data_IF_734310797436
#
_entry.id   IF_734310797436
#
_cell.length_a   1.000
_cell.length_b   1.000
_cell.length_c   1.000
_cell.angle_alpha   90.00
_cell.angle_beta   90.00
_cell.angle_gamma   90.00
#
_symmetry.space_group_name_H-M   'P 1'
#
loop_
_entity.id
_entity.type
_entity.pdbx_description
1 polymer ?
#
# COMPACT_ATOMS: atom_id res chain seq x y z
N UNK A 1 48.61 79.75 -31.69
CA UNK A 1 48.14 79.11 -33.21
C UNK A 1 47.05 79.17 -33.18
N UNK A 2 46.10 78.82 -34.52
CA UNK A 2 45.24 77.99 -34.88
C UNK A 2 44.76 76.82 -34.89
N UNK A 3 43.91 76.21 -34.38
CA UNK A 3 42.37 76.27 -34.38
C UNK A 3 41.64 75.79 -32.90
N UNK A 4 40.13 75.69 -32.79
CA UNK A 4 39.54 74.82 -34.16
C UNK A 4 38.41 75.25 -33.79
N UNK A 5 37.16 74.31 -33.49
CA UNK A 5 35.27 74.85 -33.00
C UNK A 5 35.15 72.90 -32.65
N UNK A 6 34.22 73.51 -31.21
CA UNK A 6 32.74 73.20 -31.25
C UNK A 6 32.18 71.52 -31.79
N UNK A 7 31.18 71.42 -30.86
CA UNK A 7 29.65 72.03 -30.71
C UNK A 7 28.77 71.29 -30.41
N UNK A 8 27.89 70.96 -29.40
CA UNK A 8 26.62 71.27 -29.19
C UNK A 8 26.50 70.52 -27.74
N UNK A 9 25.01 70.26 -27.10
CA UNK A 9 24.42 69.99 -26.21
C UNK A 9 23.24 69.56 -25.88
N UNK A 10 23.11 69.28 -25.20
CA UNK A 10 21.29 68.86 -24.54
C UNK A 10 21.39 67.42 -24.51
N UNK A 11 20.01 66.31 -24.25
CA UNK A 11 19.65 65.82 -22.70
C UNK A 11 19.26 64.39 -23.31
N UNK A 12 19.29 63.65 -22.07
CA UNK A 12 18.29 62.44 -21.37
C UNK A 12 18.49 62.08 -20.44
N UNK A 13 16.85 61.37 -19.87
CA UNK A 13 16.38 61.29 -18.44
C UNK A 13 17.05 60.09 -18.11
N UNK A 14 17.47 60.55 -16.86
CA UNK A 14 17.52 59.41 -15.32
C UNK A 14 16.58 60.01 -14.64
N UNK A 15 15.78 58.61 -14.86
CA UNK A 15 14.53 58.63 -13.76
C UNK A 15 14.96 58.38 -12.29
N UNK A 16 14.17 59.10 -11.34
CA UNK A 16 13.93 59.09 -10.09
C UNK A 16 13.55 57.57 -9.51
N UNK A 17 14.75 56.72 -8.78
CA UNK A 17 14.27 55.63 -8.42
C UNK A 17 14.40 56.05 -6.67
N UNK A 18 13.37 56.28 -5.84
CA UNK A 18 13.21 56.59 -4.38
C UNK A 18 13.80 55.56 -3.62
N UNK A 19 14.63 55.34 -2.56
CA UNK A 19 15.36 54.64 -1.57
C UNK A 19 13.49 53.82 -1.13
N UNK A 20 13.34 52.58 -1.16
CA UNK A 20 11.49 52.26 -0.31
C UNK A 20 12.81 51.62 0.89
N UNK A 21 12.70 51.91 2.64
CA UNK A 21 13.05 51.69 3.36
C UNK A 21 11.99 50.67 4.03
N UNK A 22 12.74 49.34 4.14
CA UNK A 22 11.77 48.48 5.02
C UNK A 22 11.23 48.49 6.07
N UNK A 23 10.18 49.09 6.54
CA UNK A 23 9.59 49.18 8.05
C UNK A 23 9.09 47.85 8.88
N UNK A 24 9.49 47.70 9.67
CA UNK A 24 8.84 46.31 9.98
C UNK A 24 7.36 45.97 10.06
N UNK A 25 6.80 44.76 9.60
CA UNK A 25 4.92 44.64 9.91
C UNK A 25 5.00 44.18 11.10
N UNK A 26 3.97 44.46 11.52
CA UNK A 26 3.13 43.58 12.97
C UNK A 26 3.36 42.35 12.47
N UNK A 27 4.12 41.57 13.80
CA UNK A 27 4.89 40.37 13.46
C UNK A 27 3.49 39.15 12.90
N UNK A 28 3.97 38.46 12.35
CA UNK A 28 3.22 36.98 11.52
C UNK A 28 3.71 36.31 13.02
N UNK A 29 3.03 36.46 14.43
CA UNK A 29 3.47 34.91 15.25
C UNK A 29 3.99 33.65 14.45
N UNK A 30 4.59 33.10 15.56
CA UNK A 30 5.41 31.77 14.89
C UNK A 30 3.98 31.09 14.21
N UNK A 31 3.90 30.90 13.06
CA UNK A 31 2.78 29.88 12.51
C UNK A 31 3.12 28.10 13.19
N UNK A 32 2.69 27.49 14.37
CA UNK A 32 2.15 26.25 15.04
C UNK A 32 2.74 24.92 13.92
N UNK A 33 3.46 25.07 13.29
CA UNK A 33 3.58 23.98 11.97
C UNK A 33 5.04 24.17 11.69
N UNK A 34 5.58 22.93 12.32
CA UNK A 34 6.49 22.59 11.75
C UNK A 34 7.81 22.27 12.50
N UNK A 35 7.11 20.80 13.58
CA UNK A 35 7.94 20.09 14.35
C UNK A 35 8.94 19.61 13.62
N UNK A 36 10.11 19.54 13.84
CA UNK A 36 11.26 18.91 13.14
C UNK A 36 11.11 17.16 13.37
N UNK A 37 10.86 16.69 12.10
CA UNK A 37 10.61 14.79 12.45
C UNK A 37 11.95 14.49 13.82
N UNK A 38 11.41 13.77 14.56
CA UNK A 38 12.14 13.17 15.00
C UNK A 38 12.92 11.53 14.44
N UNK A 39 13.52 11.34 14.93
CA UNK A 39 13.89 9.69 15.06
C UNK A 39 12.95 8.51 15.25
N UNK A 40 12.14 9.03 16.12
CA UNK A 40 10.78 8.43 16.74
C UNK A 40 9.83 8.29 15.79
N UNK A 41 9.54 9.67 15.04
CA UNK A 41 8.88 9.40 13.97
C UNK A 41 8.72 8.84 12.56
N UNK A 42 10.26 8.99 12.25
CA UNK A 42 10.66 7.67 11.35
C UNK A 42 10.60 6.13 11.62
N UNK A 43 11.25 5.98 12.33
CA UNK A 43 11.20 4.51 13.08
C UNK A 43 9.65 4.39 13.26
N UNK A 44 9.00 4.75 13.58
CA UNK A 44 7.10 4.96 13.68
C UNK A 44 6.47 4.65 12.14
N UNK A 45 6.97 5.43 11.29
CA UNK A 45 7.14 5.40 9.81
C UNK A 45 6.95 4.14 8.84
N UNK A 46 8.39 3.81 9.61
CA UNK A 46 9.19 2.30 8.79
C UNK A 46 7.81 1.42 9.02
N UNK A 47 7.45 1.14 10.72
CA UNK A 47 7.24 0.15 11.18
C UNK A 47 5.02 0.55 10.20
N UNK A 48 4.46 1.35 10.49
CA UNK A 48 3.39 1.40 9.73
C UNK A 48 3.66 1.06 7.92
N UNK A 49 4.97 1.00 7.39
CA UNK A 49 4.80 1.21 6.05
C UNK A 49 5.27 -0.66 6.28
N UNK A 50 5.37 -1.02 6.76
CA UNK A 50 5.56 -2.77 6.54
C UNK A 50 4.50 -2.99 7.43
N UNK A 51 3.65 -3.09 8.00
CA UNK A 51 2.15 -2.97 8.63
C UNK A 51 1.45 -3.06 6.83
N UNK A 52 1.64 -2.04 6.49
CA UNK A 52 0.72 -1.77 5.52
C UNK A 52 1.11 -2.87 3.95
N UNK A 53 2.23 -3.86 3.89
CA UNK A 53 2.58 -4.93 3.55
C UNK A 53 2.40 -6.09 3.98
N UNK A 54 2.17 -6.23 5.18
CA UNK A 54 2.41 -7.18 5.28
C UNK A 54 0.39 -7.37 5.45
N UNK A 55 -0.74 -6.77 5.59
CA UNK A 55 -2.23 -6.78 5.23
C UNK A 55 -2.17 -6.89 3.59
N UNK A 56 -1.54 -6.09 3.31
CA UNK A 56 -1.63 -6.48 1.41
C UNK A 56 -1.29 -8.09 1.34
N UNK A 57 -0.60 -8.35 1.52
CA UNK A 57 0.09 -9.44 1.55
C UNK A 57 -0.86 -10.84 2.51
N UNK A 58 -1.43 -9.81 3.40
CA UNK A 58 -2.62 -10.88 4.05
C UNK A 58 -3.82 -11.33 2.54
N UNK A 59 -4.29 -10.07 2.45
CA UNK A 59 -5.24 -10.26 1.12
C UNK A 59 -4.84 -10.90 -0.31
N UNK A 60 -3.67 -10.92 -0.28
CA UNK A 60 -3.19 -11.73 -1.65
C UNK A 60 -3.36 -13.46 -1.11
N UNK A 61 -2.64 -13.61 -0.19
CA UNK A 61 -2.87 -14.80 0.37
C UNK A 61 -4.36 -15.60 0.54
N UNK A 62 -5.09 -15.28 0.55
CA UNK A 62 -6.53 -15.14 0.91
C UNK A 62 -7.29 -15.15 -0.21
N UNK A 63 -7.29 -14.36 -0.82
CA UNK A 63 -8.01 -14.20 -2.47
C UNK A 63 -7.51 -15.07 -2.90
N UNK A 64 -6.53 -15.10 -3.49
CA UNK A 64 -5.32 -15.54 -4.45
C UNK A 64 -5.06 -17.44 -4.19
N UNK A 65 -4.06 -17.26 -3.59
CA UNK A 65 -3.67 -18.56 -2.63
C UNK A 65 -4.60 -19.40 -2.86
N UNK A 66 -4.99 -19.23 -1.39
CA UNK A 66 -5.78 -19.96 -0.42
C UNK A 66 -7.34 -20.10 -1.43
N UNK A 67 -8.07 -19.31 -2.23
CA UNK A 67 -9.65 -19.80 -3.04
C UNK A 67 -9.42 -20.64 -3.95
N UNK A 68 -8.49 -20.23 -4.61
CA UNK A 68 -7.30 -21.58 -5.53
C UNK A 68 -7.19 -22.63 -4.98
N UNK A 69 -6.56 -22.99 -3.64
CA UNK A 69 -6.30 -24.31 -4.05
C UNK A 69 -7.51 -24.98 -2.75
N UNK A 70 -8.51 -24.10 -1.77
CA UNK A 70 -9.83 -24.54 -1.66
C UNK A 70 -10.74 -25.00 -3.09
N UNK A 71 -10.59 -24.33 -4.46
CA UNK A 71 -11.70 -24.59 -5.40
C UNK A 71 -11.11 -25.82 -5.98
N UNK A 72 -9.80 -25.74 -6.12
CA UNK A 72 -9.06 -27.26 -6.62
C UNK A 72 -9.14 -28.61 -5.82
N UNK A 73 -8.75 -28.66 -4.34
CA UNK A 73 -9.41 -29.69 -3.82
C UNK A 73 -11.19 -29.87 -4.00
N UNK A 74 -11.90 -28.92 -4.33
CA UNK A 74 -13.58 -29.20 -4.65
C UNK A 74 -13.67 -29.89 -5.94
N UNK A 75 -12.94 -29.11 -6.86
CA UNK A 75 -13.09 -30.04 -8.56
C UNK A 75 -12.30 -30.95 -8.35
N UNK A 76 -11.32 -31.53 -7.88
CA UNK A 76 -10.52 -32.91 -7.99
C UNK A 76 -11.33 -34.04 -7.39
N UNK A 77 -12.10 -33.71 -6.57
CA UNK A 77 -13.02 -34.10 -5.39
C UNK A 77 -14.18 -34.66 -6.10
N UNK A 78 -15.03 -34.10 -7.24
CA UNK A 78 -15.97 -33.85 -7.78
C UNK A 78 -15.26 -34.99 -9.12
N UNK A 79 -14.70 -35.00 -10.24
CA UNK A 79 -13.81 -35.92 -11.33
C UNK A 79 -13.58 -37.22 -10.39
N UNK A 80 -13.51 -37.62 -8.88
CA UNK A 80 -13.40 -38.08 -8.57
C UNK A 80 -14.73 -39.29 -8.37
N UNK A 81 -15.91 -38.99 -8.54
CA UNK A 81 -17.06 -39.61 -8.42
C UNK A 81 -17.09 -40.95 -9.13
N UNK A 82 -17.74 -41.74 -8.63
CA UNK A 82 -17.18 -43.74 -8.67
C UNK A 82 -17.67 -43.77 -9.99
N UNK A 83 -18.22 -43.24 -11.15
CA UNK A 83 -18.57 -44.17 -12.32
C UNK A 83 -16.98 -43.25 -13.36
N UNK A 84 -16.13 -43.05 -13.04
CA UNK A 84 -14.90 -42.52 -13.83
C UNK A 84 -13.99 -43.45 -13.50
N UNK A 85 -13.05 -44.14 -14.61
CA UNK A 85 -12.06 -45.01 -14.43
C UNK A 85 -10.58 -44.67 -13.85
N UNK A 86 -10.50 -43.32 -14.27
CA UNK A 86 -9.27 -42.67 -13.89
C UNK A 86 -9.03 -42.08 -12.83
N UNK A 87 -9.40 -42.42 -11.48
CA UNK A 87 -9.18 -41.82 -10.64
C UNK A 87 -7.78 -41.41 -9.83
N UNK A 88 -6.92 -42.26 -10.34
CA UNK A 88 -5.31 -42.14 -9.80
C UNK A 88 -4.81 -40.55 -9.90
N UNK A 89 -4.49 -39.93 -11.69
CA UNK A 89 -4.61 -38.23 -11.56
C UNK A 89 -5.43 -37.27 -10.89
N UNK A 90 -6.59 -37.97 -10.40
CA UNK A 90 -7.23 -36.55 -9.51
C UNK A 90 -6.87 -37.00 -8.58
N UNK A 91 -6.76 -37.80 -7.83
CA UNK A 91 -6.11 -37.99 -6.03
C UNK A 91 -5.06 -37.37 -6.21
N UNK A 92 -4.10 -37.46 -7.07
CA UNK A 92 -2.54 -36.67 -6.48
C UNK A 92 -2.72 -35.20 -7.52
N UNK A 93 -3.69 -34.82 -8.12
CA UNK A 93 -4.19 -33.57 -7.82
C UNK A 93 -5.08 -32.55 -6.60
N UNK A 94 -5.61 -33.44 -6.07
CA UNK A 94 -6.13 -33.06 -4.63
C UNK A 94 -4.93 -33.09 -3.59
N UNK A 95 -4.29 -34.37 -3.46
CA UNK A 95 -2.91 -33.93 -2.75
C UNK A 95 -1.99 -32.60 -3.14
N UNK A 96 -1.92 -32.35 -4.40
CA UNK A 96 -1.68 -31.04 -4.41
C UNK A 96 -2.31 -29.97 -4.10
N UNK A 97 -3.47 -30.40 -3.96
CA UNK A 97 -4.01 -28.33 -3.61
C UNK A 97 -4.23 -29.00 -2.32
N UNK A 98 -4.24 -30.00 -1.69
CA UNK A 98 -4.27 -30.07 -0.38
C UNK A 98 -3.19 -29.48 0.75
N UNK A 99 -2.13 -29.79 0.24
CA UNK A 99 -1.06 -29.56 0.26
C UNK A 99 -0.46 -28.02 0.25
N UNK A 100 -1.54 -27.24 -1.22
CA UNK A 100 -1.13 -26.01 -1.53
C UNK A 100 -2.02 -24.46 -0.54
N UNK A 101 -3.04 -25.54 0.04
CA UNK A 101 -3.88 -25.16 0.90
C UNK A 101 -3.31 -24.94 2.51
N UNK A 102 -2.62 -25.73 3.02
CA UNK A 102 -1.73 -26.35 4.14
C UNK A 102 -0.71 -25.00 4.10
N UNK A 103 -0.13 -25.17 3.31
CA UNK A 103 1.03 -24.09 2.87
C UNK A 103 0.79 -22.49 3.07
N UNK A 104 -0.65 -22.25 2.18
CA UNK A 104 -1.23 -20.66 2.71
C UNK A 104 -1.88 -20.60 3.92
N UNK A 105 -2.46 -21.63 4.85
CA UNK A 105 -2.44 -21.20 6.14
C UNK A 105 -1.32 -20.92 7.00
N UNK A 106 -0.52 -22.00 6.88
CA UNK A 106 0.91 -21.69 7.27
C UNK A 106 1.36 -20.54 6.78
N UNK A 107 1.29 -19.72 5.65
CA UNK A 107 1.46 -18.31 5.09
C UNK A 107 1.04 -17.18 6.08
N UNK A 108 -0.02 -17.45 6.46
CA UNK A 108 -0.79 -16.82 6.97
C UNK A 108 -0.79 -16.38 8.07
N UNK A 109 -0.76 -17.53 9.02
CA UNK A 109 -0.28 -17.70 10.54
C UNK A 109 1.55 -17.12 10.39
N UNK A 110 2.10 -16.83 9.70
CA UNK A 110 3.19 -16.60 9.48
C UNK A 110 3.54 -14.84 9.11
N UNK A 111 2.31 -14.53 8.70
CA UNK A 111 2.05 -13.22 8.52
C UNK A 111 1.38 -12.41 9.90
N UNK A 112 0.35 -13.53 10.37
CA UNK A 112 -0.08 -12.93 11.64
C UNK A 112 1.33 -12.80 12.33
N UNK A 113 2.28 -13.71 12.88
CA UNK A 113 3.34 -13.57 13.53
C UNK A 113 4.05 -11.92 13.38
N UNK A 114 4.43 -12.12 12.06
CA UNK A 114 4.78 -10.37 11.37
C UNK A 114 4.18 -9.41 12.12
N UNK A 115 2.75 -8.98 12.03
CA UNK A 115 2.12 -8.09 12.42
C UNK A 115 2.02 -8.12 13.53
N UNK A 116 2.21 -8.76 14.79
CA UNK A 116 2.36 -9.05 16.27
C UNK A 116 4.20 -8.58 16.46
N UNK A 117 4.94 -9.07 15.61
CA UNK A 117 6.39 -8.64 15.89
C UNK A 117 7.08 -7.41 15.90
N UNK A 118 5.73 -6.78 14.29
CA UNK A 118 5.88 -5.10 14.58
C UNK A 118 4.75 -4.35 15.51
N UNK A 119 3.62 -4.40 16.10
CA UNK A 119 3.20 -4.03 17.21
C UNK A 119 4.48 -4.03 18.05
N UNK A 120 4.65 -5.21 18.44
CA UNK A 120 6.10 -5.48 19.55
C UNK A 120 7.41 -4.13 18.95
N UNK A 121 7.54 -4.01 17.30
CA UNK A 121 8.58 -2.79 17.67
C UNK A 121 8.36 -1.47 17.44
N UNK A 122 6.43 -1.29 17.30
CA UNK A 122 6.07 0.21 17.48
C UNK A 122 6.12 0.36 19.36
N UNK A 123 5.82 -0.33 19.90
CA UNK A 123 6.26 -0.55 21.47
C UNK A 123 7.52 -0.15 21.72
N UNK A 124 8.53 -0.60 21.17
CA UNK A 124 9.98 -0.42 21.21
C UNK A 124 10.00 1.01 21.14
N UNK A 125 9.32 1.66 19.85
CA UNK A 125 9.66 3.09 19.73
C UNK A 125 8.83 3.58 20.37
N UNK A 126 7.96 3.70 21.33
CA UNK A 126 7.06 4.52 22.15
C UNK A 126 7.73 4.56 23.16
N UNK A 127 8.20 3.51 23.66
CA UNK A 127 8.90 3.12 25.24
C UNK A 127 9.80 3.95 24.72
N UNK A 128 11.14 4.02 23.85
CA UNK A 128 12.14 4.60 23.33
C UNK A 128 11.95 6.34 23.57
N UNK A 129 10.90 6.79 23.20
CA UNK A 129 10.59 8.15 23.18
C UNK A 129 9.98 8.72 24.76
N UNK A 130 9.30 8.15 25.29
CA UNK A 130 9.34 8.37 26.49
C UNK A 130 10.15 8.30 27.41
N UNK A 131 11.42 7.16 27.19
CA UNK A 131 12.63 7.48 28.24
C UNK A 131 13.73 8.58 27.74
N UNK A 132 13.50 9.58 26.32
CA UNK A 132 14.04 10.53 25.65
C UNK A 132 13.43 11.89 25.53
N UNK A 133 12.06 11.73 25.38
CA UNK A 133 11.35 12.90 25.24
C UNK A 133 10.95 13.40 26.19
N UNK A 134 9.57 14.35 26.45
CA UNK A 134 8.84 14.64 27.58
C UNK A 134 7.74 14.00 27.31
N UNK A 135 6.93 13.31 28.26
CA UNK A 135 5.67 13.03 28.60
C UNK A 135 4.84 13.43 27.78
N UNK A 136 4.64 14.83 27.49
CA UNK A 136 3.63 15.18 26.33
C UNK A 136 3.81 14.64 25.20
N UNK A 137 5.28 15.05 24.92
CA UNK A 137 5.43 14.24 23.46
C UNK A 137 5.00 13.31 23.22
N UNK A 138 4.36 12.00 23.77
CA UNK A 138 3.96 10.51 23.59
C UNK A 138 2.50 10.60 23.84
N UNK A 139 2.05 11.61 25.02
CA UNK A 139 0.35 11.19 25.17
C UNK A 139 -0.30 12.49 24.73
N UNK A 140 0.23 13.84 24.67
CA UNK A 140 -0.38 14.59 24.11
C UNK A 140 -0.34 16.10 22.90
N UNK A 141 1.14 15.21 22.48
CA UNK A 141 1.37 16.36 21.24
C UNK A 141 1.19 15.39 19.91
N UNK A 142 0.48 16.06 18.56
CA UNK A 142 -0.01 14.95 17.63
C UNK A 142 1.39 14.88 16.86
N UNK A 143 1.89 13.66 16.50
CA UNK A 143 2.83 13.63 15.54
C UNK A 143 2.87 14.22 14.27
N UNK A 144 1.84 13.80 13.26
CA UNK A 144 1.33 14.49 12.02
C UNK A 144 0.52 15.20 11.69
N UNK A 145 -0.65 14.88 12.19
CA UNK A 145 -1.99 15.40 11.95
C UNK A 145 -2.88 15.62 13.33
N UNK A 146 -3.69 14.38 13.40
CA UNK A 146 -4.52 14.14 15.16
C UNK A 146 -3.64 13.08 16.48
N UNK A 147 -3.28 12.66 15.33
CA UNK A 147 -2.60 11.51 16.31
C UNK A 147 -1.26 11.30 17.43
N UNK A 148 -1.49 11.22 18.48
CA UNK A 148 -0.54 10.83 19.16
C UNK A 148 0.38 9.57 18.87
N UNK A 149 1.64 9.28 19.81
CA UNK A 149 2.56 8.41 19.47
C UNK A 149 1.99 7.43 20.40
N UNK A 150 1.53 6.95 20.97
CA UNK A 150 0.34 6.46 21.68
C UNK A 150 -0.74 5.80 21.23
N UNK A 151 -1.46 6.25 20.76
CA UNK A 151 -2.91 6.23 18.93
C UNK A 151 -2.25 5.49 18.22
N UNK A 152 -1.19 5.73 17.78
CA UNK A 152 -0.31 5.27 16.51
C UNK A 152 -0.14 3.54 17.15
N UNK A 153 0.46 3.24 17.99
CA UNK A 153 0.62 1.69 19.08
C UNK A 153 -0.67 1.07 19.09
N UNK A 154 -1.21 2.00 20.10
CA UNK A 154 -2.79 1.51 20.61
C UNK A 154 -3.54 0.95 18.97
N UNK A 155 -3.28 1.92 18.21
CA UNK A 155 -4.04 1.08 17.07
C UNK A 155 -3.79 -0.40 15.59
N UNK A 156 -2.84 -0.61 16.56
CA UNK A 156 -2.59 -1.96 15.68
C UNK A 156 -2.96 -3.44 16.54
N UNK A 157 -3.80 -3.34 17.79
CA UNK A 157 -3.97 -4.54 18.74
C UNK A 157 -5.28 -4.49 18.16
N UNK A 158 -6.15 -3.61 17.51
CA UNK A 158 -7.86 -4.19 17.10
C UNK A 158 -7.35 -4.99 15.54
N UNK A 159 -6.19 -4.75 14.71
CA UNK A 159 -5.82 -5.66 13.69
C UNK A 159 -5.49 -7.02 14.25
N UNK A 160 -4.10 -7.21 14.80
CA UNK A 160 -3.97 -8.32 15.40
C UNK A 160 -5.17 -9.15 15.67
N UNK A 161 -6.67 -8.70 16.77
CA UNK A 161 -7.33 -9.21 17.05
C UNK A 161 -8.04 -9.97 16.03
N UNK A 162 -8.62 -9.19 15.09
CA UNK A 162 -9.30 -9.11 14.23
C UNK A 162 -8.62 -10.03 12.69
N UNK A 163 -7.21 -10.33 12.96
CA UNK A 163 -6.84 -11.11 11.97
C UNK A 163 -6.69 -12.93 12.25
N UNK A 164 -6.31 -12.65 14.17
CA UNK A 164 -6.53 -13.82 14.48
C UNK A 164 -7.45 -14.83 14.26
N UNK A 165 -8.94 -14.12 14.38
CA UNK A 165 -10.25 -14.27 14.33
C UNK A 165 -10.53 -14.79 12.52
N UNK A 166 -9.86 -13.41 11.73
CA UNK A 166 -10.27 -14.15 10.71
C UNK A 166 -9.14 -15.49 10.57
N UNK A 167 -8.14 -15.47 10.88
CA UNK A 167 -7.63 -17.06 10.40
C UNK A 167 -8.17 -18.16 11.03
N UNK A 168 -9.07 -17.91 12.06
CA UNK A 168 -9.24 -19.54 13.08
C UNK A 168 -10.53 -19.39 11.62
N UNK A 169 -11.52 -18.82 11.40
CA UNK A 169 -12.33 -19.33 10.53
C UNK A 169 -12.13 -19.94 9.29
N UNK A 170 -10.88 -19.34 8.73
CA UNK A 170 -10.26 -19.94 7.53
C UNK A 170 -9.55 -21.35 7.42
N UNK A 171 -9.20 -21.62 9.07
CA UNK A 171 -8.58 -22.98 9.55
C UNK A 171 -9.81 -23.55 9.50
N UNK A 172 -11.71 -23.59 10.13
CA UNK A 172 -12.56 -23.74 10.15
C UNK A 172 -13.12 -24.12 8.95
N UNK A 173 -13.08 -23.38 7.61
CA UNK A 173 -13.35 -23.64 6.36
C UNK A 173 -12.25 -25.12 5.25
N UNK A 174 -11.37 -24.24 5.56
CA UNK A 174 -10.33 -25.63 4.89
C UNK A 174 -10.29 -26.60 5.60
N UNK A 175 -10.89 -26.80 6.71
CA UNK A 175 -10.84 -28.19 7.36
C UNK A 175 -12.44 -29.10 6.87
N UNK A 176 -13.59 -28.25 7.16
CA UNK A 176 -14.66 -28.51 6.17
C UNK A 176 -14.09 -29.18 4.51
N UNK A 177 -13.45 -28.26 3.77
CA UNK A 177 -13.20 -28.40 2.38
C UNK A 177 -11.72 -29.34 1.90
N UNK A 178 -11.33 -30.20 3.53
CA UNK A 178 -10.61 -31.02 3.04
C UNK A 178 -10.87 -32.42 3.76
N UNK A 179 -11.82 -32.32 4.66
CA UNK A 179 -12.50 -33.71 5.42
C UNK A 179 -13.13 -34.54 3.94
N UNK A 180 -13.29 -35.81 4.18
CA UNK A 180 -13.67 -36.84 3.52
C UNK A 180 -15.02 -37.09 3.71
N UNK A 181 -15.57 -36.61 4.87
CA UNK A 181 -17.27 -37.13 5.07
C UNK A 181 -18.14 -35.68 4.82
N UNK A 182 -17.15 -34.76 4.37
CA UNK A 182 -18.28 -33.56 3.87
C UNK A 182 -18.81 -33.40 2.32
N UNK A 183 -20.33 -33.09 2.09
CA UNK A 183 -20.72 -33.36 1.15
C UNK A 183 -20.18 -32.10 0.18
N UNK A 184 -20.26 -32.23 -1.29
CA UNK A 184 -20.36 -31.64 -2.15
C UNK A 184 -21.01 -29.96 -2.03
N UNK A 185 -22.13 -29.86 -1.76
CA UNK A 185 -22.84 -28.90 -1.18
C UNK A 185 -22.63 -27.78 -0.02
N UNK A 186 -22.14 -29.13 0.83
CA UNK A 186 -21.38 -28.52 2.45
C UNK A 186 -20.29 -27.70 1.82
N UNK A 187 -19.04 -28.40 0.89
CA UNK A 187 -17.96 -28.19 0.26
C UNK A 187 -17.71 -26.89 -0.50
N UNK A 188 -18.76 -26.64 -1.20
CA UNK A 188 -19.26 -25.54 -2.08
C UNK A 188 -19.34 -24.18 -1.24
N UNK A 189 -20.55 -24.37 -0.34
CA UNK A 189 -21.15 -23.60 0.86
C UNK A 189 -19.82 -23.04 1.65
N UNK A 190 -19.02 -23.98 1.57
CA UNK A 190 -17.45 -23.50 2.75
C UNK A 190 -16.38 -22.51 1.72
N UNK A 191 -16.27 -23.33 0.83
CA UNK A 191 -15.91 -22.29 -0.74
C UNK A 191 -16.15 -20.70 -1.23
N UNK A 192 -17.89 -20.77 -1.02
CA UNK A 192 -18.43 -19.57 -1.37
C UNK A 192 -18.24 -19.04 0.37
N UNK A 193 -18.44 -19.17 1.27
CA UNK A 193 -17.55 -18.43 2.79
C UNK A 193 -16.38 -17.69 2.99
N UNK A 194 -15.52 -18.58 1.97
CA UNK A 194 -14.21 -18.42 2.00
C UNK A 194 -13.82 -17.12 1.04
N UNK A 195 -14.54 -17.16 -0.13
CA UNK A 195 -14.51 -15.80 -0.81
C UNK A 195 -15.47 -14.72 -0.28
N UNK A 196 -16.30 -15.17 0.79
CA UNK A 196 -16.79 -13.76 1.23
C UNK A 196 -16.22 -13.53 2.51
N UNK A 197 -15.51 -13.73 3.13
CA UNK A 197 -14.95 -13.25 4.00
C UNK A 197 -13.15 -13.03 3.46
N UNK A 198 -12.99 -13.48 2.36
CA UNK A 198 -11.81 -12.51 1.77
C UNK A 198 -12.02 -11.05 1.63
N UNK A 199 -13.19 -10.97 1.03
CA UNK A 199 -13.73 -9.40 0.59
C UNK A 199 -14.77 -8.66 1.35
N UNK A 200 -15.07 -9.47 2.30
CA UNK A 200 -16.66 -8.68 3.71
C UNK A 200 -16.17 -9.07 4.77
N UNK A 201 -16.25 -8.61 6.24
CA UNK A 201 -16.48 -8.59 7.53
C UNK A 201 -14.96 -7.93 7.99
N UNK A 202 -15.83 -7.91 9.11
CA UNK A 202 -14.50 -7.39 10.68
C UNK A 202 -13.09 -7.21 10.38
N UNK A 203 -12.70 -8.14 9.71
CA UNK A 203 -11.31 -7.77 9.32
C UNK A 203 -10.84 -7.12 8.31
N UNK A 204 -11.76 -7.53 6.88
CA UNK A 204 -11.85 -6.39 6.06
C UNK A 204 -12.17 -4.96 6.67
N UNK A 205 -12.66 -4.63 7.39
CA UNK A 205 -13.56 -3.50 7.53
C UNK A 205 -12.83 -2.78 8.08
N UNK A 206 -12.03 -3.25 9.14
CA UNK A 206 -11.07 -2.86 10.08
C UNK A 206 -9.67 -2.64 9.32
N UNK A 207 -9.36 -3.54 8.75
CA UNK A 207 -8.36 -3.11 8.17
C UNK A 207 -8.02 -1.76 7.11
N UNK A 208 -9.34 -2.29 6.68
CA UNK A 208 -9.65 -0.83 5.18
C UNK A 208 -9.90 0.77 5.94
N UNK A 209 -10.38 0.73 6.94
CA UNK A 209 -10.75 1.57 8.71
C UNK A 209 -9.23 2.33 8.74
N UNK A 210 -8.34 1.12 9.31
CA UNK A 210 -7.04 2.05 9.54
C UNK A 210 -6.35 2.20 8.40
N UNK A 211 -6.36 1.53 7.59
CA UNK A 211 -5.32 2.00 6.06
C UNK A 211 -5.32 3.23 6.04
N UNK A 212 -6.81 3.34 5.90
CA UNK A 212 -7.41 5.34 5.42
C UNK A 212 -7.02 5.68 6.44
N UNK A 213 -7.44 5.76 7.89
CA UNK A 213 -6.81 6.79 8.99
C UNK A 213 -5.16 7.15 8.64
N UNK A 214 -4.45 5.89 8.81
CA UNK A 214 -2.99 6.09 8.33
C UNK A 214 -2.55 6.25 7.64
N UNK A 215 -3.16 6.79 6.25
CA UNK A 215 -3.62 7.10 4.92
C UNK A 215 -3.44 8.67 5.29
N UNK A 216 -4.30 9.38 5.93
CA UNK A 216 -4.42 10.88 6.61
C UNK A 216 -3.73 11.40 7.12
N UNK A 217 -3.56 10.52 8.21
CA UNK A 217 -2.59 11.22 9.19
C UNK A 217 -0.99 11.19 9.10
N UNK A 218 -0.40 10.36 8.08
CA UNK A 218 0.72 10.36 7.37
C UNK A 218 0.70 11.69 6.14
N UNK A 219 -0.29 11.22 5.75
CA UNK A 219 -0.38 12.89 4.54
C UNK A 219 -0.56 13.92 5.31
N UNK A 220 -1.48 14.51 6.74
CA UNK A 220 -1.11 15.46 7.17
C UNK A 220 0.21 16.27 7.76
N UNK A 221 1.48 14.99 7.47
CA UNK A 221 2.55 15.24 7.51
C UNK A 221 3.59 15.64 6.13
N UNK A 222 3.00 15.58 5.33
CA UNK A 222 3.66 16.22 4.16
C UNK A 222 2.75 17.47 3.99
N UNK A 223 3.55 18.70 3.87
CA UNK A 223 3.48 20.31 3.56
C UNK A 223 3.63 20.17 1.92
N UNK A 224 3.21 20.82 1.41
CA UNK A 224 3.42 21.65 -0.11
C UNK A 224 4.87 21.49 -1.07
N UNK A 225 5.71 20.15 -0.22
CA UNK A 225 7.27 20.47 -1.27
C UNK A 225 7.03 19.56 -1.95
N UNK A 226 5.71 18.77 -2.87
CA UNK A 226 5.62 18.40 -4.05
C UNK A 226 4.73 18.85 -4.99
N UNK A 227 4.55 19.80 -5.34
CA UNK A 227 4.48 20.95 -6.83
C UNK A 227 5.52 21.15 -7.69
N UNK A 228 5.85 20.55 -8.67
CA UNK A 228 5.70 21.20 -9.78
C UNK A 228 7.12 21.10 -10.58
N UNK A 229 7.91 19.60 -11.18
CA UNK A 229 8.36 20.07 -12.29
C UNK A 229 7.60 18.90 -13.66
N UNK A 230 5.76 19.38 -13.76
CA UNK A 230 5.47 18.39 -14.36
C UNK A 230 5.68 18.30 -15.77
N UNK A 231 6.71 18.46 -16.63
CA UNK A 231 7.21 18.78 -17.73
C UNK A 231 7.09 17.08 -18.56
N UNK A 232 5.18 17.03 -18.77
CA UNK A 232 4.80 15.94 -20.11
C UNK A 232 5.24 16.74 -21.31
N UNK A 233 6.59 15.88 -21.83
CA UNK A 233 6.83 15.63 -23.28
C UNK A 233 5.80 15.18 -24.50
N UNK A 234 4.77 15.66 -24.30
CA UNK A 234 4.31 15.80 -25.52
C UNK A 234 4.65 16.06 -26.91
N UNK A 235 5.39 15.54 -27.96
CA UNK A 235 5.00 16.16 -29.00
C UNK A 235 5.34 15.33 -29.85
N UNK A 236 4.43 15.84 -31.13
CA UNK A 236 4.43 14.85 -32.43
C UNK A 236 4.39 13.48 -32.82
N UNK A 237 3.25 12.66 -32.73
CA UNK A 237 2.68 11.71 -33.59
C UNK A 237 2.75 11.85 -35.38
N UNK A 238 3.69 12.13 -36.03
CA UNK A 238 3.65 12.25 -37.14
C UNK A 238 3.26 11.16 -38.48
N UNK A 239 1.62 10.80 -38.46
CA UNK A 239 1.28 9.97 -39.13
C UNK A 239 1.60 10.37 -40.69
N UNK A 240 1.75 9.25 -41.46
CA UNK A 240 1.96 9.09 -42.83
C UNK A 240 1.43 8.16 -43.60
N UNK A 241 0.55 7.90 -43.76
CA UNK A 241 -0.06 6.41 -44.87
C UNK A 241 -0.76 6.84 -46.14
N UNK A 242 0.22 6.27 -46.91
CA UNK A 242 -0.30 5.84 -48.29
C UNK A 242 1.12 5.21 -49.08
N UNK A 243 0.88 4.61 -50.17
CA UNK A 243 0.12 3.87 -50.52
C UNK A 243 1.12 2.53 -51.46
N UNK A 244 0.34 1.52 -51.97
CA UNK A 244 -0.28 0.69 -53.16
C UNK A 244 1.45 0.01 -53.39
N UNK A 245 2.13 -1.05 -53.74
CA UNK A 245 3.30 -1.65 -54.13
C UNK A 245 3.10 -3.04 -54.69
N UNK A 246 2.41 -3.63 -55.55
CA UNK A 246 2.10 -5.53 -55.65
C UNK A 246 3.37 -5.96 -56.36
N UNK A 247 3.44 -7.39 -56.26
CA UNK A 247 4.21 -8.27 -56.79
C UNK A 247 5.07 -9.01 -56.19
N UNK A 248 5.06 -10.33 -56.47
CA UNK A 248 6.57 -10.76 -55.85
C UNK A 248 6.37 -12.27 -56.04
N UNK A 249 6.35 -13.41 -56.27
CA UNK A 249 6.46 -14.70 -56.30
C UNK A 249 8.10 -15.56 -56.55
N UNK A 250 8.23 -16.45 -55.78
CA UNK A 250 8.96 -17.23 -55.64
C UNK A 250 9.46 -18.08 -54.31
N UNK A 251 9.45 -19.09 -53.79
CA UNK A 251 9.36 -20.35 -54.45
C UNK A 251 10.91 -20.91 -54.50
N UNK A 252 11.69 -21.44 -53.71
CA UNK A 252 12.67 -21.81 -53.31
C UNK A 252 12.98 -23.28 -52.73
N UNK A 253 13.21 -24.36 -52.80
CA UNK A 253 13.21 -25.80 -51.77
C UNK A 253 14.00 -26.53 -52.85
N UNK A 254 14.90 -26.51 -51.93
CA UNK A 254 15.44 -27.99 -51.63
C UNK A 254 16.16 -27.71 -49.68
#
# INVERSE_FOLDING_TARGET
MSRLESLVQTPSWTRSRASASPSPGPGAGPSPSRKTETTHHRMLKLVLAEVRKVLKTWDELVIVDGFKACKGCIDEATEMEPERPEVTPHLTALYTHREALQSTLKKLDNNLYKLTALADQADKVLFAAYHRENHDFVFVEPLWLSWTLETFVNSLSPLISAHTAHLSSLNSIANTITDLDTSFDDAKLALEHWRDLALVGERWDAAREWETLIGLELAGGKGDDEMDDGREEEDDMAVSVTASGQKGKKKGRR
#
